data_IF_576471960907
#
_entry.id   IF_576471960907
#
_cell.length_a   1.000
_cell.length_b   1.000
_cell.length_c   1.000
_cell.angle_alpha   90.00
_cell.angle_beta   90.00
_cell.angle_gamma   90.00
#
_symmetry.space_group_name_H-M   'P 1'
#
loop_
_entity.id
_entity.type
_entity.pdbx_description
1 polymer ?
#
# COMPACT_ATOMS: atom_id res chain seq x y z
N UNK A 1 -16.17 -8.11 -5.59
CA UNK A 1 -16.14 -6.89 -4.80
C UNK A 1 -14.73 -7.64 -4.23
N UNK A 2 -13.87 -6.41 -4.22
CA UNK A 2 -11.95 -6.76 -3.90
C UNK A 2 -12.19 -6.32 -2.25
N UNK A 3 -11.31 -7.16 -1.53
CA UNK A 3 -11.38 -6.86 -0.34
C UNK A 3 -9.55 -6.50 0.14
N UNK A 4 -8.96 -5.29 0.27
CA UNK A 4 -7.61 -4.87 0.15
C UNK A 4 -6.82 -5.65 2.02
N UNK A 5 -6.58 -6.89 1.51
CA UNK A 5 -5.81 -7.70 2.60
C UNK A 5 -4.25 -6.76 3.02
N UNK A 6 -3.64 -6.16 2.62
CA UNK A 6 -2.08 -5.99 2.99
C UNK A 6 -2.15 -4.28 1.75
N UNK A 7 -1.78 -3.13 2.15
CA UNK A 7 -1.56 -2.25 1.83
C UNK A 7 -0.03 -1.84 1.93
N UNK A 8 1.47 -2.19 1.31
CA UNK A 8 2.45 -2.02 1.17
C UNK A 8 3.36 -1.96 0.26
N UNK A 9 4.29 -1.19 0.26
CA UNK A 9 5.27 -0.67 -1.05
C UNK A 9 6.92 -1.29 -0.37
N UNK A 10 7.41 -1.47 -1.31
CA UNK A 10 8.98 -1.44 -1.04
C UNK A 10 9.56 -0.02 -2.08
N UNK A 11 10.58 0.26 -1.11
CA UNK A 11 11.11 1.87 -1.58
C UNK A 11 12.48 1.06 -2.56
N UNK A 12 12.60 1.74 -3.68
CA UNK A 12 13.84 0.61 -4.61
C UNK A 12 15.11 1.38 -4.01
N UNK A 13 14.72 2.79 -3.68
CA UNK A 13 16.28 3.54 -3.41
C UNK A 13 16.80 3.06 -1.91
N UNK A 14 15.98 2.91 -1.23
CA UNK A 14 16.60 2.74 0.20
C UNK A 14 16.19 1.43 0.70
N UNK A 15 15.24 0.59 -0.31
CA UNK A 15 14.99 -0.63 0.02
C UNK A 15 14.04 -1.32 1.28
N UNK A 16 13.06 -0.25 2.01
CA UNK A 16 12.62 -0.33 3.34
C UNK A 16 10.89 -0.96 2.35
N UNK A 17 10.57 -1.67 2.81
CA UNK A 17 9.30 -1.91 2.98
C UNK A 17 8.50 -1.50 4.18
N UNK A 18 7.14 -0.56 3.58
CA UNK A 18 6.47 0.16 4.52
C UNK A 18 4.77 -0.18 4.39
N UNK A 19 4.31 -0.40 5.05
CA UNK A 19 2.63 -0.70 5.38
C UNK A 19 2.01 0.08 5.83
N UNK A 20 0.34 0.20 5.21
CA UNK A 20 -0.55 0.96 5.75
C UNK A 20 -1.42 0.27 6.28
N UNK A 21 -1.93 0.49 7.67
CA UNK A 21 -2.82 -0.59 8.28
C UNK A 21 -3.61 0.04 8.96
N UNK A 22 -4.11 1.45 8.71
CA UNK A 22 -5.26 1.72 9.27
C UNK A 22 -5.61 2.80 7.89
N UNK A 23 -6.77 3.19 8.09
CA UNK A 23 -7.19 4.34 6.83
C UNK A 23 -6.73 5.51 6.83
N UNK A 24 -6.34 6.05 8.28
CA UNK A 24 -5.26 7.25 7.78
C UNK A 24 -3.91 6.93 8.56
N UNK A 25 -3.55 5.76 8.43
CA UNK A 25 -1.95 5.37 8.48
C UNK A 25 -1.15 5.64 7.06
N UNK A 26 -0.75 7.21 7.57
CA UNK A 26 0.25 7.69 6.62
C UNK A 26 2.00 7.22 6.71
N UNK A 27 2.04 6.00 6.12
CA UNK A 27 3.64 5.62 6.21
C UNK A 27 4.33 5.87 5.41
N UNK A 28 5.47 6.56 5.51
CA UNK A 28 6.98 7.23 4.46
C UNK A 28 8.08 5.97 4.90
N UNK A 29 8.47 6.30 3.84
CA UNK A 29 9.93 5.20 4.39
C UNK A 29 11.21 6.31 4.37
N UNK A 30 12.22 5.53 4.89
CA UNK A 30 13.45 6.34 5.43
C UNK A 30 13.95 7.43 5.00
N UNK A 31 13.78 7.55 3.59
CA UNK A 31 14.85 8.30 2.14
C UNK A 31 13.49 9.48 1.80
N UNK A 32 12.19 9.31 2.10
CA UNK A 32 11.42 9.87 1.86
C UNK A 32 10.67 10.00 0.67
N UNK A 33 11.10 8.93 -0.36
CA UNK A 33 10.52 8.86 -1.71
C UNK A 33 9.39 8.56 -1.60
N UNK A 34 9.02 7.60 -0.60
CA UNK A 34 7.88 7.14 -1.01
C UNK A 34 6.75 6.47 -0.10
N UNK A 35 5.42 6.16 -0.09
CA UNK A 35 4.95 6.69 0.90
C UNK A 35 3.49 5.89 0.79
N UNK A 36 2.84 5.19 1.80
CA UNK A 36 1.46 4.64 1.91
C UNK A 36 0.48 5.44 2.41
N UNK A 37 -0.88 5.26 2.34
CA UNK A 37 -1.91 5.56 2.89
C UNK A 37 -3.39 5.00 2.80
N UNK A 38 -3.76 4.83 3.39
CA UNK A 38 -5.44 4.53 3.21
C UNK A 38 -5.82 2.98 3.65
N UNK A 39 -4.85 2.00 4.08
CA UNK A 39 -5.01 1.14 5.10
C UNK A 39 -6.14 0.08 4.28
N UNK A 40 -6.51 -0.80 4.82
CA UNK A 40 -7.27 -1.26 3.89
C UNK A 40 -8.61 -0.85 3.01
N UNK A 41 -9.05 0.03 3.32
CA UNK A 41 -9.60 0.68 2.38
C UNK A 41 -9.77 1.16 1.34
N UNK A 42 -8.21 1.78 1.15
CA UNK A 42 -8.37 2.13 -0.55
C UNK A 42 -6.51 2.49 -0.69
N UNK A 43 -5.80 2.08 -1.78
CA UNK A 43 -4.72 1.80 -2.21
C UNK A 43 -3.80 3.39 -2.71
N UNK A 44 -3.56 4.22 -1.58
CA UNK A 44 -3.21 5.48 -1.71
C UNK A 44 -1.54 5.10 -1.88
N UNK A 45 -0.84 5.74 -2.35
CA UNK A 45 0.88 5.66 -2.59
C UNK A 45 0.87 7.15 -3.28
N UNK A 46 1.75 7.71 -2.47
CA UNK A 46 3.06 9.10 -2.89
C UNK A 46 4.05 8.80 -3.14
N UNK A 47 5.03 9.23 -4.54
CA UNK A 47 5.94 8.61 -4.60
C UNK A 47 6.79 9.74 -5.76
N UNK A 48 7.78 9.95 -5.50
CA UNK A 48 9.06 11.03 -6.14
C UNK A 48 8.73 10.53 -8.10
N UNK A 49 8.69 8.88 -8.04
CA UNK A 49 8.41 8.54 -9.76
C UNK A 49 8.36 7.20 -9.50
N UNK A 50 7.07 7.03 -10.50
CA UNK A 50 6.87 5.68 -10.64
C UNK A 50 7.04 4.84 -10.54
N UNK A 51 8.62 4.78 -11.37
CA UNK A 51 9.44 3.32 -10.96
C UNK A 51 9.88 3.53 -9.13
N UNK A 52 9.65 4.07 -8.63
CA UNK A 52 10.76 4.33 -7.34
C UNK A 52 10.83 3.18 -5.86
N UNK A 53 9.13 2.16 -6.63
CA UNK A 53 8.68 1.43 -5.30
C UNK A 53 8.27 0.13 -6.27
N UNK A 54 8.17 -0.70 -5.24
CA UNK A 54 7.34 -2.42 -6.02
C UNK A 54 6.10 -2.44 -5.11
N UNK A 55 5.59 -2.47 -5.48
CA UNK A 55 3.77 -2.81 -5.07
C UNK A 55 3.88 -3.87 -4.44
N UNK A 56 3.63 -4.05 -2.97
CA UNK A 56 3.41 -4.94 -2.38
C UNK A 56 2.10 -5.49 -1.64
N UNK A 57 1.32 -4.93 -2.18
CA UNK A 57 -0.03 -4.97 -1.68
C UNK A 57 -1.16 -6.14 -2.54
N UNK A 58 -1.81 -6.58 -1.39
CA UNK A 58 -2.14 -7.66 -1.81
C UNK A 58 -3.81 -7.43 -1.66
N UNK A 59 -5.29 -8.09 -2.24
CA UNK A 59 -6.14 -8.22 -2.29
C UNK A 59 -6.80 -9.57 -2.46
N UNK A 60 -8.12 -9.90 -2.01
CA UNK A 60 -8.86 -10.82 -2.36
C UNK A 60 -10.23 -10.81 -2.79
N UNK A 61 -10.95 -11.49 -3.46
CA UNK A 61 -12.34 -11.32 -3.96
C UNK A 61 -13.10 -11.74 -3.45
N UNK A 62 -14.36 -10.78 -2.67
CA UNK A 62 -15.33 -11.45 -1.78
C UNK A 62 -16.57 -11.65 -2.86
N UNK A 63 -16.81 -13.10 -2.56
CA UNK A 63 -18.16 -13.22 -3.06
C UNK A 63 -19.47 -12.77 -2.82
N UNK A 64 -20.36 -12.15 -2.97
CA UNK A 64 -21.60 -11.74 -2.88
C UNK A 64 -22.69 -12.10 -2.59
N UNK A 65 -22.45 -13.58 -3.55
CA UNK A 65 -23.65 -15.01 -3.58
C UNK A 65 -24.03 -15.07 -2.30
N UNK A 66 -23.12 -15.29 -1.29
CA UNK A 66 -23.53 -16.07 -0.41
C UNK A 66 -24.17 -15.36 0.94
N UNK A 67 -24.17 -13.70 0.62
CA UNK A 67 -24.72 -13.13 1.67
C UNK A 67 -26.14 -13.56 1.85
#
# INVERSE_FOLDING_TARGET
MQRITKNAIQCKLCGEVIESKHVHDFVQCKCGACAVDGGHDYLRRCFRDKDCYIDLSESIEISEEDS
#
